data_IF_268909443679
#
_entry.id   IF_268909443679
#
_cell.length_a   1.000
_cell.length_b   1.000
_cell.length_c   1.000
_cell.angle_alpha   90.00
_cell.angle_beta   90.00
_cell.angle_gamma   90.00
#
_symmetry.space_group_name_H-M   'P 1'
#
loop_
_entity.id
_entity.type
_entity.pdbx_description
1 polymer ?
#
# COMPACT_ATOMS: atom_id res chain seq x y z
N UNK A 1 -21.70 -21.77 19.04
CA UNK A 1 -22.50 -21.75 17.91
C UNK A 1 -22.64 -22.50 16.56
N UNK A 2 -21.97 -23.59 17.03
CA UNK A 2 -22.40 -24.71 15.69
C UNK A 2 -24.32 -25.13 15.72
N UNK A 3 -24.18 -24.73 14.29
CA UNK A 3 -25.68 -25.47 14.13
C UNK A 3 -26.38 -24.31 14.02
N UNK A 4 -26.29 -23.08 14.80
CA UNK A 4 -27.02 -22.14 15.21
C UNK A 4 -26.75 -20.75 13.93
N UNK A 5 -28.12 -20.37 13.09
CA UNK A 5 -27.92 -19.60 12.23
C UNK A 5 -28.30 -17.79 12.79
N UNK A 6 -27.15 -16.82 12.32
CA UNK A 6 -27.06 -15.69 12.64
C UNK A 6 -27.67 -15.13 11.65
N UNK A 7 -28.38 -13.61 11.77
CA UNK A 7 -28.63 -12.80 10.71
C UNK A 7 -27.48 -11.70 10.80
N UNK A 8 -26.68 -11.43 12.00
CA UNK A 8 -25.84 -10.66 11.84
C UNK A 8 -24.76 -11.04 12.33
N UNK A 9 -23.17 -10.83 12.24
CA UNK A 9 -21.94 -11.40 13.33
C UNK A 9 -21.50 -10.16 13.15
N UNK A 10 -20.77 -9.91 14.45
CA UNK A 10 -19.55 -8.08 14.42
C UNK A 10 -18.68 -9.07 15.08
N UNK A 11 -17.63 -9.28 14.34
CA UNK A 11 -16.19 -9.06 15.08
C UNK A 11 -15.36 -7.35 15.35
N UNK A 12 -15.50 -7.05 16.67
CA UNK A 12 -14.76 -5.56 16.94
C UNK A 12 -13.47 -6.24 17.00
N UNK A 13 -12.32 -4.90 16.91
CA UNK A 13 -11.03 -5.27 16.70
C UNK A 13 -10.45 -6.32 16.31
N UNK A 14 -10.68 -6.73 15.26
CA UNK A 14 -10.46 -8.20 14.62
C UNK A 14 -9.19 -8.30 14.01
N UNK A 15 -8.38 -7.37 14.23
CA UNK A 15 -6.99 -6.88 13.59
C UNK A 15 -6.34 -7.10 14.78
N UNK A 16 -6.81 -7.01 16.11
CA UNK A 16 -5.87 -7.01 17.09
C UNK A 16 -6.15 -8.34 17.60
N UNK A 17 -6.28 -9.65 17.15
CA UNK A 17 -6.90 -10.90 17.65
C UNK A 17 -4.76 -11.59 17.73
N UNK A 18 -4.49 -12.40 18.24
CA UNK A 18 -2.97 -12.35 18.56
C UNK A 18 -2.69 -13.52 18.37
N UNK A 19 -3.98 -14.72 19.14
CA UNK A 19 -3.82 -15.96 19.05
C UNK A 19 -3.91 -16.59 17.66
N UNK A 20 -3.77 -18.38 17.85
CA UNK A 20 -3.58 -18.94 16.82
C UNK A 20 -5.11 -19.15 16.15
N UNK A 21 -5.95 -19.09 16.82
CA UNK A 21 -7.42 -19.05 16.50
C UNK A 21 -7.74 -17.32 16.06
N UNK A 22 -6.53 -17.24 15.34
CA UNK A 22 -6.71 -15.58 14.17
C UNK A 22 -7.94 -15.58 13.33
N UNK A 23 -8.44 -14.10 13.21
CA UNK A 23 -9.31 -13.98 12.66
C UNK A 23 -10.35 -15.02 11.14
N UNK A 24 -8.42 -15.35 9.99
CA UNK A 24 -8.55 -16.23 9.28
C UNK A 24 -9.75 -17.47 9.82
N UNK A 25 -9.19 -18.48 10.91
CA UNK A 25 -9.59 -19.27 11.44
C UNK A 25 -11.24 -19.01 11.85
N UNK A 26 -11.42 -18.49 12.32
CA UNK A 26 -12.04 -17.74 12.94
C UNK A 26 -13.57 -17.21 11.76
N UNK A 27 -12.64 -16.93 10.76
CA UNK A 27 -14.20 -16.06 9.97
C UNK A 27 -13.87 -17.63 9.37
N UNK A 28 -13.34 -18.77 8.71
CA UNK A 28 -13.25 -20.27 8.57
C UNK A 28 -14.77 -20.37 8.54
N UNK A 29 -14.96 -21.08 10.42
CA UNK A 29 -15.71 -21.68 10.62
C UNK A 29 -17.37 -20.49 10.97
N UNK A 30 -16.94 -19.52 11.52
CA UNK A 30 -18.53 -18.33 11.38
C UNK A 30 -18.84 -18.10 10.21
N UNK A 31 -18.72 -17.98 9.40
CA UNK A 31 -19.00 -17.63 8.38
C UNK A 31 -20.43 -18.67 7.45
N UNK A 32 -19.99 -19.70 8.16
CA UNK A 32 -20.94 -20.81 8.08
C UNK A 32 -22.37 -20.65 8.90
N UNK A 33 -22.37 -20.18 10.00
CA UNK A 33 -23.89 -19.45 10.36
C UNK A 33 -24.66 -18.65 9.60
N UNK A 34 -23.97 -17.60 9.06
CA UNK A 34 -24.89 -16.83 7.64
C UNK A 34 -25.28 -17.46 6.48
N UNK A 35 -25.24 -18.70 6.65
CA UNK A 35 -25.68 -19.43 5.22
C UNK A 35 -26.88 -20.25 6.10
N UNK A 36 -28.01 -20.63 4.84
CA UNK A 36 -28.48 -21.75 5.41
C UNK A 36 -28.62 -22.52 3.89
N UNK A 37 -27.45 -23.88 4.10
CA UNK A 37 -27.44 -24.30 2.54
C UNK A 37 -26.53 -23.52 1.72
N UNK A 38 -26.79 -22.52 0.41
CA UNK A 38 -26.33 -22.34 -0.38
C UNK A 38 -26.75 -20.93 -0.05
N UNK A 39 -27.64 -20.82 0.37
CA UNK A 39 -28.41 -19.39 0.35
C UNK A 39 -27.40 -18.30 1.81
N UNK A 40 -27.01 -17.32 1.65
CA UNK A 40 -26.67 -16.67 2.16
C UNK A 40 -28.38 -15.84 2.80
N UNK A 41 -28.19 -15.97 4.39
CA UNK A 41 -28.88 -15.22 5.06
C UNK A 41 -28.69 -14.05 6.04
N UNK A 42 -27.86 -14.11 6.51
CA UNK A 42 -26.80 -13.31 7.57
C UNK A 42 -26.05 -12.47 6.90
N UNK A 43 -25.03 -11.24 7.63
CA UNK A 43 -24.32 -10.30 7.16
C UNK A 43 -23.17 -10.32 8.52
N UNK A 44 -22.09 -10.20 7.84
CA UNK A 44 -20.76 -9.99 9.16
C UNK A 44 -20.12 -8.53 8.67
N UNK A 45 -19.94 -7.72 9.34
CA UNK A 45 -19.46 -6.45 9.38
C UNK A 45 -17.88 -6.87 10.50
N UNK A 46 -16.88 -6.45 10.09
CA UNK A 46 -15.42 -6.43 10.92
C UNK A 46 -14.98 -5.41 10.85
N UNK A 47 -14.92 -4.56 12.03
CA UNK A 47 -14.14 -3.07 12.14
C UNK A 47 -12.57 -3.51 13.22
N UNK A 48 -11.54 -2.63 12.76
CA UNK A 48 -10.72 -3.03 13.42
C UNK A 48 -9.71 -1.51 12.75
N UNK A 49 -8.70 -1.65 13.72
CA UNK A 49 -7.27 -0.48 13.14
C UNK A 49 -6.55 -2.14 13.36
N UNK A 50 -5.34 -1.86 12.61
CA UNK A 50 -4.40 -2.93 12.58
C UNK A 50 -3.57 -3.25 13.39
N UNK A 51 -3.00 -4.19 13.73
CA UNK A 51 -2.13 -4.46 14.62
C UNK A 51 -0.81 -4.88 13.71
N UNK A 52 0.54 -4.68 14.94
CA UNK A 52 1.68 -5.28 14.43
C UNK A 52 1.59 -6.86 13.61
N UNK A 53 1.98 -6.83 12.39
CA UNK A 53 1.84 -7.98 11.47
C UNK A 53 2.65 -9.62 12.67
N UNK A 54 3.06 -9.64 13.15
CA UNK A 54 3.46 -10.58 14.07
C UNK A 54 2.51 -10.77 15.19
N UNK A 55 1.72 -9.74 15.53
CA UNK A 55 0.65 -10.09 16.38
C UNK A 55 -0.43 -9.90 16.24
N UNK A 56 -0.71 -10.51 15.21
CA UNK A 56 -2.26 -10.74 14.36
C UNK A 56 -2.62 -9.92 13.48
N UNK A 57 -1.63 -9.16 12.97
CA UNK A 57 -2.07 -8.14 12.03
C UNK A 57 -2.18 -8.67 10.34
N UNK A 58 -0.63 -9.62 10.49
CA UNK A 58 -0.94 -10.31 9.09
C UNK A 58 -1.72 -11.06 8.93
N UNK A 59 -2.83 -11.75 9.60
CA UNK A 59 -3.96 -12.33 9.41
C UNK A 59 -4.92 -11.95 8.70
N UNK A 60 -5.02 -10.28 9.73
CA UNK A 60 -6.18 -9.33 9.67
C UNK A 60 -6.23 -8.73 7.70
N UNK A 61 -4.58 -8.38 7.38
CA UNK A 61 -4.37 -8.49 6.12
C UNK A 61 -4.73 -9.22 4.78
N UNK A 62 -4.13 -10.57 5.09
CA UNK A 62 -4.78 -11.68 4.73
C UNK A 62 -5.94 -11.21 4.38
N UNK A 63 -6.66 -11.50 5.33
CA UNK A 63 -8.46 -11.15 4.91
C UNK A 63 -9.20 -9.99 3.85
N UNK A 64 -8.30 -8.75 4.74
CA UNK A 64 -8.61 -7.25 4.22
C UNK A 64 -8.06 -7.64 2.72
N UNK A 65 -7.03 -8.07 2.34
CA UNK A 65 -6.68 -8.27 0.74
C UNK A 65 -7.38 -9.38 -0.08
N UNK A 66 -8.18 -10.20 0.66
CA UNK A 66 -8.93 -11.22 0.13
C UNK A 66 -10.13 -10.88 0.13
N UNK A 67 -10.42 -9.48 0.85
CA UNK A 67 -11.61 -9.20 0.34
C UNK A 67 -12.28 -7.88 -0.58
N UNK A 68 -10.79 -7.62 -1.17
CA UNK A 68 -10.63 -6.61 -2.24
C UNK A 68 -11.78 -6.88 -3.57
N UNK A 69 -12.54 -5.76 -3.57
CA UNK A 69 -13.50 -5.85 -4.47
C UNK A 69 -13.48 -5.59 -5.53
N UNK A 70 -12.18 -5.39 -6.15
CA UNK A 70 -11.47 -5.47 -7.36
C UNK A 70 -11.24 -6.84 -7.86
N UNK A 71 -11.24 -7.83 -6.66
CA UNK A 71 -10.49 -8.56 -7.39
C UNK A 71 -11.98 -10.02 -7.17
N UNK A 72 -12.74 -9.81 -7.85
CA UNK A 72 -13.89 -10.80 -7.65
C UNK A 72 -14.45 -11.94 -8.67
N UNK A 73 -14.32 -13.28 -8.41
CA UNK A 73 -14.54 -14.21 -9.49
C UNK A 73 -15.66 -13.86 -10.23
N UNK A 74 -16.56 -14.87 -10.80
CA UNK A 74 -17.31 -14.87 -11.80
C UNK A 74 -18.49 -14.64 -11.38
N UNK A 75 -18.55 -15.35 -10.17
CA UNK A 75 -20.12 -15.01 -9.55
C UNK A 75 -20.07 -13.36 -9.18
N UNK A 76 -19.36 -12.74 -9.01
CA UNK A 76 -19.20 -11.93 -8.21
C UNK A 76 -18.41 -11.82 -6.66
N UNK A 77 -17.89 -12.71 -6.34
CA UNK A 77 -17.84 -12.94 -4.52
C UNK A 77 -16.06 -13.01 -4.75
N UNK A 78 -15.96 -12.11 -3.79
CA UNK A 78 -14.39 -12.07 -3.02
C UNK A 78 -13.95 -13.57 -2.54
N UNK A 79 -12.33 -13.69 -2.31
CA UNK A 79 -12.14 -14.89 -2.15
C UNK A 79 -12.16 -15.06 -0.84
N UNK A 80 -12.53 -13.87 0.53
CA UNK A 80 -12.97 -14.50 1.75
C UNK A 80 -14.85 -14.36 1.69
N UNK A 81 -15.29 -13.71 0.68
CA UNK A 81 -16.81 -13.44 0.73
C UNK A 81 -16.80 -11.90 1.45
N UNK A 82 -16.05 -11.54 1.79
CA UNK A 82 -16.75 -10.03 2.43
C UNK A 82 -15.97 -9.24 1.56
N UNK A 83 -16.35 -7.91 1.59
CA UNK A 83 -15.74 -6.50 0.87
C UNK A 83 -15.22 -6.22 2.00
N UNK A 84 -13.84 -5.23 1.10
CA UNK A 84 -13.40 -4.31 2.08
C UNK A 84 -13.46 -2.89 1.90
N UNK A 85 -13.34 -2.16 3.20
CA UNK A 85 -13.31 -0.85 2.94
C UNK A 85 -12.53 -0.30 4.04
N UNK A 86 -12.01 0.82 3.49
CA UNK A 86 -10.58 1.64 4.22
C UNK A 86 -11.17 3.12 4.31
N UNK A 87 -11.50 3.34 5.45
CA UNK A 87 -11.53 4.49 6.47
C UNK A 87 -10.63 5.43 6.08
N UNK A 88 -10.07 6.04 5.91
CA UNK A 88 -8.71 7.26 6.32
C UNK A 88 -9.02 7.92 7.59
N UNK A 89 -8.00 8.16 8.64
CA UNK A 89 -8.48 8.36 9.76
C UNK A 89 -8.74 9.70 9.55
N UNK A 90 -8.27 11.20 8.61
CA UNK A 90 -9.08 12.11 8.74
C UNK A 90 -10.41 12.37 8.63
N UNK A 91 -11.72 11.19 8.12
CA UNK A 91 -12.97 11.44 8.48
C UNK A 91 -13.40 11.23 9.74
N UNK A 92 -12.76 10.77 10.42
CA UNK A 92 -13.32 10.02 11.88
C UNK A 92 -12.25 11.09 12.88
N UNK A 93 -11.69 11.81 12.75
CA UNK A 93 -10.41 12.36 13.57
C UNK A 93 -11.33 12.64 14.42
N UNK A 94 -11.45 12.53 15.90
CA UNK A 94 -11.79 13.15 17.40
C UNK A 94 -11.64 14.52 17.68
N UNK A 95 -12.49 15.35 17.43
CA UNK A 95 -11.70 16.68 18.33
C UNK A 95 -11.55 17.61 16.47
N UNK A 96 -11.98 17.11 15.34
CA UNK A 96 -11.72 17.22 14.04
C UNK A 96 -13.10 17.28 13.51
N UNK A 97 -14.16 17.23 14.18
CA UNK A 97 -15.37 17.03 12.94
C UNK A 97 -16.54 18.05 13.93
N UNK A 98 -16.74 18.95 13.03
CA UNK A 98 -17.28 20.46 12.85
C UNK A 98 -19.26 20.32 13.48
N UNK A 99 -19.63 21.23 14.02
CA UNK A 99 -20.97 20.85 14.35
C UNK A 99 -22.27 20.01 13.90
N UNK A 100 -21.49 20.30 12.36
CA UNK A 100 -22.55 19.82 11.10
C UNK A 100 -22.33 18.16 11.05
N UNK A 101 -21.19 18.09 11.68
CA UNK A 101 -20.79 16.14 11.27
C UNK A 101 -19.83 15.80 10.51
N UNK A 102 -19.19 16.98 9.64
CA UNK A 102 -18.40 17.11 8.51
C UNK A 102 -16.89 17.31 9.06
N UNK A 103 -15.63 16.33 8.69
CA UNK A 103 -14.35 16.46 9.13
C UNK A 103 -13.53 18.09 8.44
N UNK A 104 -13.00 18.69 9.20
CA UNK A 104 -12.28 19.53 8.91
C UNK A 104 -11.23 19.09 8.34
N UNK A 105 -10.64 19.14 7.02
CA UNK A 105 -9.45 18.09 6.57
C UNK A 105 -8.57 19.23 7.02
N UNK A 106 -8.43 20.15 5.75
CA UNK A 106 -7.66 21.71 5.70
C UNK A 106 -7.72 22.67 7.14
N UNK A 107 -6.60 23.39 7.90
CA UNK A 107 -6.44 24.52 8.37
C UNK A 107 -7.59 25.45 8.23
N UNK A 108 -8.55 25.31 8.50
CA UNK A 108 -9.54 26.61 8.64
C UNK A 108 -8.96 27.82 8.53
N UNK A 109 -9.18 29.09 7.68
CA UNK A 109 -8.97 30.78 7.58
C UNK A 109 -9.59 31.06 9.21
N UNK A 110 -10.56 30.69 9.83
CA UNK A 110 -11.16 31.30 11.07
C UNK A 110 -11.89 30.35 11.93
N UNK A 111 -11.12 30.11 13.09
CA UNK A 111 -11.64 28.54 14.09
C UNK A 111 -13.11 28.69 13.60
N UNK A 112 -13.42 26.78 14.09
CA UNK A 112 -14.61 26.19 13.52
C UNK A 112 -14.97 25.89 14.59
N UNK A 113 -16.07 26.08 15.02
CA UNK A 113 -16.76 25.14 16.30
C UNK A 113 -16.57 23.63 15.85
N UNK A 114 -16.39 22.59 16.84
CA UNK A 114 -16.27 21.12 16.86
C UNK A 114 -17.42 20.96 17.53
N UNK A 115 -17.87 19.20 17.37
CA UNK A 115 -19.47 18.85 17.71
C UNK A 115 -19.10 18.74 18.92
N UNK A 116 -17.81 18.64 19.63
CA UNK A 116 -17.77 18.51 20.85
C UNK A 116 -17.44 19.63 21.59
N UNK A 117 -18.06 21.12 20.67
CA UNK A 117 -18.01 22.65 21.17
C UNK A 117 -16.63 22.99 21.35
N UNK A 118 -15.30 22.36 20.89
CA UNK A 118 -14.39 22.73 21.30
C UNK A 118 -14.45 23.48 19.75
N UNK A 119 -13.00 24.70 20.00
CA UNK A 119 -12.94 25.19 18.62
C UNK A 119 -11.50 24.77 17.58
N UNK A 120 -11.38 24.58 16.30
CA UNK A 120 -10.59 23.60 15.89
C UNK A 120 -10.15 24.92 14.66
N UNK A 121 -8.91 24.99 15.14
CA UNK A 121 -8.13 26.11 14.83
C UNK A 121 -7.05 25.35 13.53
N UNK A 122 -6.94 24.33 13.36
CA UNK A 122 -6.17 23.44 12.82
C UNK A 122 -6.92 22.58 11.81
N UNK A 123 -6.77 21.99 10.64
CA UNK A 123 -7.36 21.35 10.35
C UNK A 123 -6.74 19.71 10.09
N UNK A 124 -7.69 18.70 10.52
CA UNK A 124 -6.76 16.77 11.02
C UNK A 124 -5.10 16.82 9.99
N UNK A 125 -4.96 17.47 8.97
CA UNK A 125 -4.01 16.59 7.97
C UNK A 125 -2.70 17.34 9.06
N UNK A 126 -3.01 19.05 8.89
CA UNK A 126 -1.89 19.62 9.34
C UNK A 126 -1.56 18.77 10.89
N UNK A 127 -2.63 18.66 11.65
CA UNK A 127 -2.35 18.22 12.84
C UNK A 127 -1.61 16.55 12.80
N UNK A 128 -2.16 16.02 11.97
CA UNK A 128 -1.95 14.66 11.42
C UNK A 128 -0.15 14.59 10.96
N UNK A 129 0.27 15.69 9.87
CA UNK A 129 1.53 16.13 9.61
C UNK A 129 2.35 16.53 10.89
N UNK A 130 1.88 17.43 12.17
CA UNK A 130 2.52 17.71 13.14
C UNK A 130 3.19 16.30 14.32
N UNK A 131 2.31 15.68 14.19
CA UNK A 131 2.31 14.43 15.03
C UNK A 131 3.48 13.85 14.43
N UNK A 132 3.37 13.19 13.20
CA UNK A 132 4.76 12.82 12.01
C UNK A 132 6.08 13.24 12.83
N UNK A 133 5.61 15.09 12.38
CA UNK A 133 7.19 15.26 12.49
C UNK A 133 7.86 15.16 14.01
N UNK A 134 7.01 15.24 15.07
CA UNK A 134 7.05 14.60 16.19
C UNK A 134 8.27 13.47 16.90
N UNK A 135 7.90 12.44 15.39
CA UNK A 135 8.04 11.18 16.25
C UNK A 135 9.13 10.26 15.19
N UNK A 136 9.94 11.83 14.45
CA UNK A 136 10.82 11.37 13.43
C UNK A 136 11.89 10.31 13.56
N UNK A 137 12.51 11.13 14.81
CA UNK A 137 13.81 10.11 16.09
C UNK A 137 13.24 9.08 16.63
N UNK A 138 11.77 8.68 16.43
CA UNK A 138 11.29 7.94 17.07
C UNK A 138 10.38 6.45 16.02
N UNK A 139 11.21 5.25 15.52
CA UNK A 139 10.76 4.78 14.33
C UNK A 139 9.80 4.23 14.64
N UNK A 140 9.63 3.48 16.11
CA UNK A 140 8.84 2.55 16.74
C UNK A 140 7.15 3.43 16.23
N UNK A 141 7.46 4.47 17.28
CA UNK A 141 6.09 5.58 17.47
C UNK A 141 5.61 5.76 16.42
N UNK A 142 6.41 6.36 15.34
CA UNK A 142 6.21 6.50 14.11
C UNK A 142 5.46 5.18 13.42
N UNK A 143 5.72 4.48 13.33
CA UNK A 143 5.15 2.73 12.89
C UNK A 143 3.55 2.93 13.42
N UNK A 144 3.25 2.81 14.55
CA UNK A 144 2.37 2.68 15.39
C UNK A 144 1.33 3.85 15.36
N UNK A 145 1.67 4.96 15.64
CA UNK A 145 1.17 6.40 14.90
C UNK A 145 0.34 6.07 13.48
N UNK A 146 1.00 5.60 12.32
CA UNK A 146 0.55 5.40 10.73
C UNK A 146 -0.39 4.12 10.93
N UNK A 147 -0.49 2.75 12.21
CA UNK A 147 -0.99 2.02 12.19
C UNK A 147 -2.25 2.42 12.28
N UNK A 148 -2.20 3.12 13.64
CA UNK A 148 -3.48 3.63 14.56
C UNK A 148 -4.13 4.55 14.23
N UNK A 149 -3.85 5.73 12.80
CA UNK A 149 -4.24 6.89 12.25
C UNK A 149 -3.82 6.61 11.11
N UNK A 150 -4.33 5.55 9.87
CA UNK A 150 -3.62 5.64 8.39
C UNK A 150 -4.16 6.48 7.80
N UNK A 151 -3.78 7.49 6.80
CA UNK A 151 -4.30 8.16 6.19
C UNK A 151 -4.09 6.96 4.44
N UNK A 152 -3.57 5.73 4.66
CA UNK A 152 -3.97 4.99 3.27
C UNK A 152 -3.78 3.78 3.77
N UNK A 153 -4.34 2.77 3.02
CA UNK A 153 -4.37 1.26 3.36
C UNK A 153 -2.67 0.59 3.86
N UNK A 154 -2.09 1.19 3.55
CA UNK A 154 -0.35 0.91 3.05
C UNK A 154 0.16 1.42 4.83
N UNK A 155 -0.42 2.80 5.09
CA UNK A 155 0.10 3.11 6.77
C UNK A 155 -0.77 2.10 7.69
N UNK A 156 -1.86 1.30 7.50
CA UNK A 156 -2.56 0.25 8.44
C UNK A 156 -2.13 -0.76 8.38
N UNK A 157 -1.17 -1.09 7.08
CA UNK A 157 -0.27 -2.58 7.48
C UNK A 157 0.88 -2.14 7.11
N UNK A 158 1.57 -1.42 7.56
CA UNK A 158 2.78 -0.93 7.95
C UNK A 158 3.61 -1.81 9.27
N UNK A 159 4.77 -2.74 8.67
CA UNK A 159 5.60 -3.68 9.60
C UNK A 159 6.45 -2.90 10.64
N UNK A 160 6.34 -3.72 11.81
CA UNK A 160 7.69 -3.49 12.95
C UNK A 160 9.44 -3.64 12.54
N UNK A 161 9.90 -2.65 12.74
CA UNK A 161 11.42 -2.28 12.90
C UNK A 161 12.18 -3.78 13.11
N UNK A 162 11.63 -4.06 14.39
CA UNK A 162 12.43 -5.12 15.03
C UNK A 162 13.21 -6.12 14.26
N UNK A 163 12.41 -6.71 13.59
CA UNK A 163 13.14 -7.86 13.19
C UNK A 163 13.32 -8.17 11.38
N UNK A 164 13.71 -6.74 10.74
CA UNK A 164 13.88 -6.89 9.73
C UNK A 164 15.62 -6.20 9.92
N UNK A 165 16.51 -6.48 8.63
CA UNK A 165 17.86 -6.40 8.56
C UNK A 165 18.01 -4.59 7.82
N UNK A 166 16.89 -4.39 7.14
CA UNK A 166 16.51 -2.93 6.80
C UNK A 166 15.77 -2.18 7.57
N UNK A 167 16.47 -0.74 7.46
CA UNK A 167 15.62 0.16 8.18
C UNK A 167 14.16 0.37 7.14
N UNK A 168 13.14 -0.20 7.94
CA UNK A 168 12.21 -0.22 6.96
C UNK A 168 11.27 1.25 7.47
N UNK A 169 11.70 2.16 8.28
CA UNK A 169 11.00 3.72 8.35
C UNK A 169 11.51 4.18 6.75
N UNK A 170 12.78 4.09 6.92
CA UNK A 170 13.58 4.96 5.18
C UNK A 170 13.21 4.02 4.00
N UNK A 171 12.73 3.22 4.05
CA UNK A 171 11.83 2.14 2.98
C UNK A 171 10.48 2.59 2.71
N UNK A 172 9.93 3.00 3.68
CA UNK A 172 8.43 3.06 4.03
C UNK A 172 8.16 4.75 3.56
N UNK A 173 9.46 6.30 4.02
CA UNK A 173 8.97 7.08 3.50
C UNK A 173 9.75 7.26 2.36
N UNK A 174 10.90 6.32 1.12
CA UNK A 174 11.20 6.09 -0.05
C UNK A 174 10.17 5.84 -0.92
N UNK A 175 8.73 4.50 0.04
CA UNK A 175 8.16 4.25 -0.85
C UNK A 175 6.76 5.45 -1.13
N UNK A 176 6.45 6.26 0.04
CA UNK A 176 5.72 7.04 -0.29
C UNK A 176 6.28 8.35 -1.13
N UNK A 177 7.32 8.77 -1.08
CA UNK A 177 8.24 9.70 -1.93
C UNK A 177 7.49 9.34 -3.43
N UNK A 178 8.21 7.94 -3.46
CA UNK A 178 7.89 7.63 -4.94
C UNK A 178 6.74 7.29 -5.59
N UNK A 179 5.60 7.43 -4.68
CA UNK A 179 4.15 7.81 -4.92
C UNK A 179 4.19 8.71 -5.10
N UNK A 180 4.24 9.85 -4.32
CA UNK A 180 3.87 11.03 -4.50
C UNK A 180 4.80 11.91 -6.15
N UNK A 181 6.18 11.03 -6.42
CA UNK A 181 6.49 11.46 -7.68
C UNK A 181 5.67 10.54 -8.83
N UNK A 182 5.40 9.88 -8.64
CA UNK A 182 4.06 8.96 -9.83
C UNK A 182 3.34 9.47 -9.67
N UNK A 183 2.74 10.10 -8.76
CA UNK A 183 0.74 11.31 -9.22
C UNK A 183 1.57 12.61 -9.80
N UNK A 184 2.70 13.25 -9.15
CA UNK A 184 2.96 14.33 -10.10
C UNK A 184 3.47 14.06 -11.16
N UNK A 185 3.29 13.28 -11.94
CA UNK A 185 4.09 13.02 -13.60
C UNK A 185 5.48 12.52 -13.68
N UNK A 186 6.10 12.34 -12.34
CA UNK A 186 7.73 12.46 -12.84
C UNK A 186 7.99 11.08 -13.63
N UNK A 187 7.16 9.70 -12.85
CA UNK A 187 7.56 8.96 -13.61
C UNK A 187 6.34 8.53 -14.13
N UNK A 188 6.65 8.26 -15.78
CA UNK A 188 5.94 8.07 -17.12
C UNK A 188 6.13 6.32 -17.15
N UNK A 189 4.64 5.77 -17.56
CA UNK A 189 4.75 4.54 -17.64
C UNK A 189 4.73 4.57 -19.33
N UNK A 190 5.49 3.29 -19.54
CA UNK A 190 5.73 3.03 -21.22
C UNK A 190 5.89 1.74 -21.42
N UNK A 191 6.76 1.85 -22.42
CA UNK A 191 7.28 0.16 -23.20
C UNK A 191 8.40 0.81 -24.07
N UNK A 192 9.52 0.24 -24.07
CA UNK A 192 10.71 -0.21 -24.99
C UNK A 192 10.58 -0.63 -26.25
N UNK A 193 10.56 0.53 -27.55
CA UNK A 193 10.42 0.02 -29.04
C UNK A 193 11.83 0.10 -29.42
N UNK A 194 11.85 -0.77 -30.48
CA UNK A 194 12.59 -0.71 -31.55
C UNK A 194 12.94 0.72 -32.48
N UNK A 195 13.18 1.24 -33.16
CA UNK A 195 13.19 2.40 -33.81
C UNK A 195 13.12 2.18 -35.36
N UNK A 196 12.04 2.50 -35.85
CA UNK A 196 11.06 1.96 -36.85
C UNK A 196 10.98 0.34 -36.89
N UNK A 197 10.12 0.04 -35.87
CA UNK A 197 9.96 -1.54 -35.67
C UNK A 197 11.46 -2.24 -35.87
N UNK A 198 12.28 -1.97 -37.15
CA UNK A 198 13.50 -2.66 -37.18
C UNK A 198 14.18 -3.56 -35.75
N UNK A 199 14.19 -4.83 -35.40
CA UNK A 199 14.86 -5.69 -34.77
C UNK A 199 16.66 -5.60 -34.40
N UNK A 200 16.51 -5.29 -33.41
CA UNK A 200 18.33 -4.81 -32.78
C UNK A 200 18.79 -3.18 -33.28
N UNK A 201 17.90 -2.24 -34.03
CA UNK A 201 18.22 -0.94 -34.26
C UNK A 201 18.36 -0.39 -32.63
N UNK A 202 17.73 1.09 -32.87
CA UNK A 202 18.36 1.80 -31.46
C UNK A 202 17.02 1.52 -30.47
N UNK A 203 16.77 1.91 -29.61
CA UNK A 203 15.69 1.57 -28.62
C UNK A 203 15.16 2.85 -28.10
N UNK A 204 14.13 2.96 -28.33
CA UNK A 204 13.39 4.35 -27.34
C UNK A 204 12.27 4.34 -26.56
N UNK A 205 11.66 4.59 -25.49
CA UNK A 205 11.07 4.86 -24.43
C UNK A 205 9.49 5.23 -25.52
N UNK A 206 8.75 4.47 -25.13
CA UNK A 206 7.23 5.16 -25.85
C UNK A 206 6.31 5.56 -24.60
N UNK A 207 5.79 6.07 -24.00
CA UNK A 207 4.83 6.78 -23.04
C UNK A 207 3.89 5.73 -23.22
N UNK A 208 2.98 4.96 -22.98
CA UNK A 208 1.60 3.85 -22.96
C UNK A 208 1.30 3.91 -21.76
N UNK A 209 -0.07 3.94 -21.79
CA UNK A 209 -1.11 4.16 -19.91
C UNK A 209 -1.51 2.51 -19.38
N UNK A 210 -0.68 1.78 -20.34
CA UNK A 210 -0.56 0.37 -20.28
C UNK A 210 0.84 -0.22 -20.34
N UNK A 211 2.05 0.79 -20.75
CA UNK A 211 3.00 0.08 -20.31
C UNK A 211 3.55 -1.16 -19.45
N UNK A 212 4.82 -1.73 -20.15
CA UNK A 212 4.91 -2.57 -18.91
C UNK A 212 6.52 -1.90 -17.90
N UNK A 213 6.61 -0.70 -18.13
CA UNK A 213 7.91 -0.13 -17.67
C UNK A 213 7.47 1.88 -16.46
N UNK A 214 8.15 1.47 -15.52
CA UNK A 214 7.75 2.59 -15.09
C UNK A 214 9.31 3.25 -15.44
N UNK A 215 9.15 4.39 -15.84
CA UNK A 215 10.40 5.41 -15.61
C UNK A 215 10.46 6.48 -15.20
N UNK A 216 11.28 6.50 -13.97
CA UNK A 216 11.38 8.24 -13.25
C UNK A 216 12.49 9.05 -14.34
N UNK A 217 13.52 8.65 -14.84
CA UNK A 217 14.45 9.08 -15.80
C UNK A 217 14.65 9.00 -17.36
N UNK A 218 14.89 9.65 -18.11
CA UNK A 218 15.60 8.93 -19.06
C UNK A 218 16.81 10.03 -19.37
N UNK A 219 17.95 9.88 -19.99
CA UNK A 219 18.52 10.44 -20.55
C UNK A 219 17.90 11.41 -21.84
N UNK A 220 18.09 12.90 -21.84
CA UNK A 220 18.30 13.73 -23.00
C UNK A 220 18.92 13.38 -24.55
N UNK A 221 18.35 13.63 -25.27
CA UNK A 221 18.67 13.07 -26.79
C UNK A 221 20.65 13.41 -27.34
N UNK A 222 20.45 14.45 -26.27
CA UNK A 222 21.71 15.04 -26.43
C UNK A 222 23.04 13.97 -25.55
N UNK A 223 22.84 14.06 -24.71
CA UNK A 223 22.84 12.72 -23.64
C UNK A 223 23.09 11.63 -24.31
N UNK A 224 22.61 11.19 -25.02
CA UNK A 224 22.57 9.63 -25.14
C UNK A 224 23.05 10.02 -26.56
N UNK A 225 23.42 10.52 -27.28
CA UNK A 225 24.39 11.03 -28.79
C UNK A 225 25.79 11.31 -28.09
N UNK A 226 25.81 11.56 -26.59
CA UNK A 226 27.38 12.28 -26.66
C UNK A 226 28.31 10.69 -26.67
N UNK A 227 29.59 11.53 -27.81
CA UNK A 227 30.64 9.94 -27.61
C UNK A 227 31.89 10.75 -27.57
N UNK A 228 33.13 10.12 -27.17
CA UNK A 228 34.15 10.66 -26.85
C UNK A 228 35.01 9.35 -27.53
N UNK A 229 36.01 9.63 -28.74
CA UNK A 229 36.92 9.00 -28.82
C UNK A 229 38.15 8.63 -28.23
N UNK A 230 38.37 7.12 -27.66
CA UNK A 230 39.58 7.02 -26.99
C UNK A 230 39.98 5.91 -27.64
N UNK A 231 41.42 5.98 -27.92
CA UNK A 231 42.37 4.32 -28.45
C UNK A 231 41.69 4.28 -30.12
N UNK A 232 41.22 5.71 -30.35
CA UNK A 232 40.62 5.14 -31.88
C UNK A 232 39.07 5.10 -32.16
N UNK A 233 38.28 3.79 -30.70
CA UNK A 233 37.35 3.51 -30.71
C UNK A 233 36.16 4.62 -30.15
N UNK A 234 34.56 4.61 -30.62
CA UNK A 234 33.71 5.49 -30.12
C UNK A 234 33.18 5.25 -28.72
N UNK A 235 33.34 5.60 -27.57
CA UNK A 235 32.57 5.21 -26.54
C UNK A 235 31.64 6.44 -25.73
N UNK A 236 30.50 5.97 -25.07
CA UNK A 236 29.80 6.98 -24.80
C UNK A 236 30.43 8.32 -23.63
N UNK A 237 30.07 9.38 -23.65
CA UNK A 237 30.53 10.56 -22.92
C UNK A 237 30.72 10.29 -21.75
N UNK A 238 29.64 9.75 -21.75
CA UNK A 238 28.75 9.27 -19.84
C UNK A 238 28.93 7.96 -19.52
N UNK A 239 30.15 7.23 -19.50
CA UNK A 239 30.49 5.93 -18.83
C UNK A 239 30.00 5.65 -17.74
N UNK A 240 29.49 6.48 -16.86
CA UNK A 240 29.06 6.27 -15.44
C UNK A 240 27.95 6.83 -15.22
N UNK A 241 26.81 7.06 -16.16
CA UNK A 241 25.49 7.16 -16.24
C UNK A 241 24.64 6.32 -15.51
N UNK A 242 24.74 5.25 -15.56
CA UNK A 242 24.21 4.10 -14.49
C UNK A 242 25.14 2.91 -14.25
N UNK A 243 24.40 2.19 -12.98
CA UNK A 243 24.46 0.73 -13.12
C UNK A 243 23.85 -0.17 -13.02
N UNK A 244 24.10 -1.36 -13.29
CA UNK A 244 23.12 -2.55 -13.61
C UNK A 244 23.54 -3.62 -11.97
N UNK A 245 22.67 -3.46 -11.33
CA UNK A 245 22.45 -4.79 -10.34
C UNK A 245 21.81 -6.14 -11.30
N UNK A 246 22.15 -7.32 -11.25
CA UNK A 246 21.19 -8.50 -11.30
C UNK A 246 21.45 -9.29 -10.29
N UNK A 247 20.30 -9.62 -9.54
CA UNK A 247 20.21 -11.13 -8.92
C UNK A 247 19.47 -11.98 -10.17
N UNK A 248 20.47 -12.94 -10.10
CA UNK A 248 19.95 -14.37 -10.94
C UNK A 248 19.63 -15.22 -9.87
N UNK A 249 18.39 -15.91 -10.22
CA UNK A 249 18.29 -17.56 -9.37
C UNK A 249 18.83 -18.40 -9.90
N UNK A 250 19.28 -19.39 -8.86
CA UNK A 250 19.89 -20.79 -9.22
C UNK A 250 18.88 -21.59 -9.06
N UNK A 251 17.56 -21.26 -8.30
CA UNK A 251 16.71 -22.43 -7.77
C UNK A 251 15.49 -22.06 -8.53
N UNK A 252 14.84 -23.52 -9.35
CA UNK A 252 13.30 -23.38 -9.43
C UNK A 252 12.56 -23.60 -8.61
N UNK A 253 12.41 -23.86 -7.69
CA UNK A 253 11.68 -24.65 -6.74
C UNK A 253 12.02 -23.89 -5.50
N UNK A 254 10.54 -22.66 -4.71
CA UNK A 254 10.44 -22.39 -3.40
C UNK A 254 9.40 -23.12 -2.52
N UNK A 255 9.71 -22.96 -1.01
CA UNK A 255 9.21 -23.61 -0.09
C UNK A 255 7.83 -23.46 -0.32
N UNK A 256 7.29 -22.48 -0.86
CA UNK A 256 5.96 -21.62 -1.10
C UNK A 256 5.29 -21.97 -2.55
N UNK A 257 5.89 -22.80 -3.67
CA UNK A 257 5.92 -22.98 -4.72
C UNK A 257 6.08 -22.37 -5.96
N UNK A 258 6.57 -20.59 -5.41
CA UNK A 258 6.70 -19.63 -6.19
C UNK A 258 6.88 -19.47 -7.51
N UNK A 259 8.07 -20.32 -7.02
CA UNK A 259 9.81 -19.99 -7.95
C UNK A 259 10.22 -18.72 -7.68
N UNK A 260 11.81 -18.74 -7.69
CA UNK A 260 12.49 -17.65 -7.31
C UNK A 260 12.63 -16.50 -8.46
N UNK A 261 12.61 -15.81 -8.48
CA UNK A 261 12.12 -14.76 -9.40
C UNK A 261 13.70 -13.75 -9.90
N UNK A 262 14.49 -13.59 -10.88
CA UNK A 262 15.48 -12.80 -10.83
C UNK A 262 15.33 -11.02 -10.82
N UNK A 263 16.04 -10.35 -10.66
CA UNK A 263 15.54 -9.15 -10.56
C UNK A 263 17.00 -8.38 -11.11
N UNK A 264 16.13 -7.66 -11.96
CA UNK A 264 17.52 -6.11 -12.84
C UNK A 264 17.58 -5.34 -12.12
N UNK A 265 18.38 -4.24 -11.59
CA UNK A 265 18.28 -2.99 -11.18
C UNK A 265 19.12 -1.61 -11.83
#
# INVERSE_FOLDING_TARGET
>A
YDGEKLMLLVHDEAGKWERPENILNNWRVTKTTLRLGSRIIGKCMMGSTSNALDKGGRNYKKLYEGSNVTKRNRNGQTSSGLYSLFIPMEWNYEGYIDTYGYPVFETPKSPVKGIDDQEIEIGVIEHWENEVDGLKEDPDGLNELYRQFPRTEKHAFRDETKESLFNLTKIYEQIDYNEDLKHSGVVTQGNFQWEDGIKDSRVRFVPSKQGRFMVSWIPGINQQNAVVIKHGMKHPANEHMGAFGCDSYDISGTVDGRGSKGSLH
#
